data_IF_602092921843
#
_entry.id   IF_602092921843
#
_cell.length_a   1.000
_cell.length_b   1.000
_cell.length_c   1.000
_cell.angle_alpha   90.00
_cell.angle_beta   90.00
_cell.angle_gamma   90.00
#
_symmetry.space_group_name_H-M   'P 1'
#
loop_
_entity.id
_entity.type
_entity.pdbx_description
1 polymer ?
#
# COMPACT_ATOMS: atom_id res chain seq x y z
N UNK A 1 -22.57 -29.29 15.20
CA UNK A 1 -21.42 -29.09 13.80
C UNK A 1 -21.59 -28.09 13.34
N UNK A 2 -21.36 -26.86 13.57
CA UNK A 2 -20.48 -25.94 12.67
C UNK A 2 -20.95 -25.47 11.02
N UNK A 3 -22.29 -25.26 11.40
CA UNK A 3 -22.36 -24.35 9.88
C UNK A 3 -21.89 -22.59 10.25
N UNK A 4 -21.87 -22.09 11.56
CA UNK A 4 -20.93 -21.24 11.57
C UNK A 4 -19.49 -20.91 11.06
N UNK A 5 -18.42 -22.00 11.47
CA UNK A 5 -17.29 -22.01 10.56
C UNK A 5 -17.24 -21.82 9.09
N UNK A 6 -18.07 -21.59 8.47
CA UNK A 6 -17.50 -21.76 6.88
C UNK A 6 -18.24 -20.51 6.35
N UNK A 7 -18.04 -19.07 6.88
CA UNK A 7 -17.84 -17.91 6.25
C UNK A 7 -17.03 -17.87 6.39
N UNK A 8 -16.33 -18.60 5.36
CA UNK A 8 -14.33 -18.09 5.02
C UNK A 8 -14.74 -17.06 4.83
N UNK A 9 -14.27 -15.73 5.54
CA UNK A 9 -13.65 -14.42 5.38
C UNK A 9 -13.19 -13.87 3.81
N UNK A 10 -14.17 -14.02 2.59
CA UNK A 10 -13.84 -14.30 2.06
C UNK A 10 -13.27 -13.06 1.00
N UNK A 11 -12.31 -12.08 2.15
CA UNK A 11 -12.07 -10.82 1.83
C UNK A 11 -10.52 -10.83 1.48
N UNK A 12 -10.40 -10.56 0.17
CA UNK A 12 -8.92 -9.97 -0.78
C UNK A 12 -8.09 -9.50 0.82
N UNK A 13 -6.99 -9.89 0.81
CA UNK A 13 -6.13 -9.70 1.89
C UNK A 13 -4.87 -8.87 1.23
N UNK A 14 -4.06 -8.30 1.80
CA UNK A 14 -2.99 -7.67 1.24
C UNK A 14 -2.09 -8.89 0.92
N UNK A 15 -1.70 -9.67 1.62
CA UNK A 15 -0.97 -11.40 1.03
C UNK A 15 -1.76 -11.60 -0.17
N UNK A 16 -3.14 -11.46 -0.58
CA UNK A 16 -3.12 -12.25 -1.61
C UNK A 16 -3.33 -11.44 -2.60
N UNK A 17 -3.51 -10.30 -2.36
CA UNK A 17 -3.23 -8.76 -4.28
C UNK A 17 -1.19 -8.96 -3.97
N UNK A 18 -0.56 -9.73 -3.05
CA UNK A 18 0.91 -9.61 -3.14
C UNK A 18 1.18 -11.12 -3.74
N UNK A 19 0.44 -11.97 -3.70
CA UNK A 19 0.38 -13.09 -4.07
C UNK A 19 -0.05 -13.43 -5.53
N UNK A 20 -1.47 -12.67 -5.67
CA UNK A 20 -2.12 -13.25 -7.43
C UNK A 20 -1.70 -11.93 -8.54
N UNK A 21 -1.94 -10.82 -7.81
CA UNK A 21 -2.14 -9.28 -8.70
C UNK A 21 -0.50 -8.84 -8.74
N UNK A 22 0.38 -8.93 -7.95
CA UNK A 22 1.13 -7.90 -8.15
C UNK A 22 2.80 -8.80 -8.88
N UNK A 23 3.48 -7.99 -9.82
CA UNK A 23 4.68 -8.87 -9.95
C UNK A 23 4.88 -9.88 -9.32
N UNK A 24 5.79 -10.65 -9.66
CA UNK A 24 6.77 -12.00 -9.23
C UNK A 24 7.88 -11.47 -9.01
N UNK A 25 8.19 -11.40 -7.33
CA UNK A 25 9.23 -11.02 -6.37
C UNK A 25 8.81 -9.60 -5.98
N UNK A 26 7.83 -9.27 -5.69
CA UNK A 26 7.16 -8.62 -5.37
C UNK A 26 7.56 -8.76 -3.53
N UNK A 27 8.42 -8.08 -2.84
CA UNK A 27 8.88 -8.25 -1.19
C UNK A 27 8.06 -7.49 -0.16
N UNK A 28 8.28 -8.44 0.73
CA UNK A 28 7.35 -7.00 1.85
C UNK A 28 8.45 -6.72 2.08
N UNK A 29 8.83 -5.83 2.93
CA UNK A 29 9.87 -4.53 3.41
C UNK A 29 9.03 -3.99 4.43
N UNK A 30 8.68 -4.09 4.82
CA UNK A 30 7.73 -3.31 6.39
C UNK A 30 6.23 -4.27 6.61
N UNK A 31 6.11 -3.98 7.63
CA UNK A 31 4.91 -4.71 8.13
C UNK A 31 4.24 -6.12 8.20
N UNK A 32 5.22 -7.34 8.06
CA UNK A 32 4.79 -8.62 7.71
C UNK A 32 4.14 -9.15 8.54
N UNK A 33 3.40 -8.51 9.83
CA UNK A 33 2.61 -9.27 10.33
C UNK A 33 1.36 -8.42 10.11
N UNK A 34 0.99 -8.05 9.03
CA UNK A 34 -0.06 -7.40 9.48
C UNK A 34 -1.15 -7.44 7.41
N UNK A 35 -0.21 -8.41 6.89
CA UNK A 35 -0.84 -8.94 5.50
C UNK A 35 -1.99 -9.64 5.28
N UNK A 36 -2.95 -9.85 6.60
CA UNK A 36 -4.35 -10.70 6.64
C UNK A 36 -5.33 -9.40 6.77
N UNK A 37 -4.37 -8.33 6.13
CA UNK A 37 -5.49 -6.72 6.38
C UNK A 37 -6.37 -7.12 5.09
N UNK A 38 -7.95 -6.89 4.99
CA UNK A 38 -8.16 -6.82 3.85
C UNK A 38 -8.15 -5.74 3.13
N UNK A 39 -8.71 -5.64 2.12
CA UNK A 39 -8.11 -5.01 1.21
C UNK A 39 -9.67 -4.40 0.47
N UNK A 40 -10.22 -3.42 0.12
CA UNK A 40 -11.27 -3.16 -0.35
C UNK A 40 -11.12 -2.43 -1.96
N UNK A 41 -9.89 -1.99 -2.48
CA UNK A 41 -9.49 -1.40 -3.44
C UNK A 41 -8.13 -1.19 -3.72
N UNK A 42 -8.16 -0.36 -5.21
CA UNK A 42 -6.82 -0.37 -5.40
C UNK A 42 -6.64 1.22 -6.08
N UNK A 43 -5.52 2.26 -5.63
CA UNK A 43 -5.10 3.46 -5.98
C UNK A 43 -4.10 3.64 -6.61
N UNK A 44 -3.74 4.08 -7.89
CA UNK A 44 -2.56 4.47 -8.47
C UNK A 44 -2.18 5.78 -8.27
N UNK A 45 -0.79 6.17 -7.58
CA UNK A 45 -1.01 7.72 -7.69
C UNK A 45 0.74 7.78 -8.54
N UNK A 46 0.30 9.18 -8.35
CA UNK A 46 1.61 9.96 -9.69
C UNK A 46 2.47 10.91 -8.86
N UNK A 47 3.82 10.41 -9.00
CA UNK A 47 4.11 11.89 -7.97
C UNK A 47 4.94 12.86 -8.46
N UNK A 48 4.71 12.83 -9.90
CA UNK A 48 4.67 14.81 -10.80
C UNK A 48 3.27 15.24 -10.43
N UNK A 49 2.39 14.99 -10.04
CA UNK A 49 1.23 15.12 -10.03
C UNK A 49 1.00 16.55 -8.65
N UNK A 50 0.70 17.70 -9.08
CA UNK A 50 0.54 18.54 -7.92
C UNK A 50 0.39 18.60 -6.29
N UNK A 51 -0.30 17.01 -6.31
CA UNK A 51 -0.21 17.03 -4.91
C UNK A 51 -0.83 15.48 -4.63
N UNK A 52 -1.41 14.89 -3.11
CA UNK A 52 -1.96 13.52 -3.04
C UNK A 52 -3.35 13.56 -3.05
N UNK A 53 -4.26 12.52 -3.45
CA UNK A 53 -5.37 12.93 -3.32
C UNK A 53 -6.10 13.20 -1.90
N UNK A 54 -7.17 13.77 -1.93
CA UNK A 54 -8.34 14.13 -0.78
C UNK A 54 -8.60 13.02 -0.21
N UNK A 55 -8.71 12.03 -0.69
CA UNK A 55 -9.89 10.58 -0.25
C UNK A 55 -9.37 9.72 -0.83
N UNK A 56 -9.38 8.38 -0.07
CA UNK A 56 -9.17 7.06 -0.13
C UNK A 56 -10.57 6.65 0.56
N UNK A 57 -10.49 5.23 0.36
CA UNK A 57 -11.35 3.94 0.93
C UNK A 57 -10.32 3.71 1.65
N UNK A 58 -11.17 3.41 2.79
CA UNK A 58 -10.33 2.81 4.23
C UNK A 58 -9.91 0.87 3.68
N UNK A 59 -9.35 1.21 3.77
CA UNK A 59 -8.34 -0.34 3.71
C UNK A 59 -7.86 -0.34 1.92
N UNK A 60 -7.84 0.42 1.19
CA UNK A 60 -6.68 1.01 -0.14
C UNK A 60 -5.87 0.10 -0.42
N UNK A 61 -5.20 -0.46 -1.05
CA UNK A 61 -3.78 -0.24 -1.78
C UNK A 61 -3.55 0.76 -2.40
N UNK A 62 -2.30 1.00 -2.16
CA UNK A 62 -2.17 2.61 -2.93
C UNK A 62 -0.69 1.54 -3.59
N UNK A 63 -0.75 2.26 -5.46
CA UNK A 63 0.32 1.72 -6.06
C UNK A 63 1.03 3.01 -6.39
N UNK A 64 2.45 3.08 -6.27
CA UNK A 64 3.23 4.28 -6.56
C UNK A 64 3.93 4.12 -8.02
N UNK A 65 3.29 5.28 -9.00
CA UNK A 65 4.32 4.68 -10.09
C UNK A 65 5.28 5.37 -10.04
N UNK A 66 6.21 4.65 -11.03
CA UNK A 66 7.59 5.25 -10.91
C UNK A 66 7.32 6.34 -11.51
N UNK A 67 8.63 7.36 -11.37
CA UNK A 67 8.86 8.29 -11.53
C UNK A 67 9.25 8.81 -13.19
N UNK A 68 9.12 9.32 -13.90
CA UNK A 68 8.84 9.16 -15.45
C UNK A 68 10.27 9.62 -15.93
N UNK A 69 11.28 9.37 -16.29
CA UNK A 69 12.54 9.92 -17.25
C UNK A 69 12.20 11.40 -17.61
N UNK A 70 13.14 12.29 -16.91
CA UNK A 70 12.79 13.68 -17.32
C UNK A 70 12.11 14.28 -16.30
N UNK A 71 10.77 14.03 -15.62
CA UNK A 71 9.81 14.57 -14.36
C UNK A 71 10.97 14.36 -13.30
N UNK A 72 10.14 15.59 -12.65
CA UNK A 72 10.46 15.97 -11.39
C UNK A 72 9.24 15.32 -10.33
N UNK A 73 9.44 14.51 -9.68
CA UNK A 73 8.67 13.91 -8.25
C UNK A 73 8.36 15.20 -7.22
N UNK A 74 7.15 15.45 -7.02
CA UNK A 74 7.03 16.86 -6.33
C UNK A 74 6.70 16.28 -5.37
N UNK A 75 6.68 15.03 -4.41
CA UNK A 75 6.04 14.53 -3.51
C UNK A 75 6.47 13.32 -3.31
N UNK A 76 7.34 13.86 -1.88
CA UNK A 76 8.33 13.07 -0.93
C UNK A 76 7.55 11.41 -0.70
N UNK A 77 8.50 10.38 -0.49
CA UNK A 77 8.07 9.08 -0.55
C UNK A 77 7.58 8.92 1.33
N UNK A 78 8.13 9.53 2.35
CA UNK A 78 7.74 9.89 3.33
C UNK A 78 6.50 10.69 3.67
N UNK A 79 5.86 11.51 3.03
CA UNK A 79 4.54 11.95 2.81
C UNK A 79 3.50 11.30 2.15
N UNK A 80 4.08 10.08 1.22
CA UNK A 80 3.58 9.40 0.46
C UNK A 80 2.75 8.31 1.79
N UNK A 81 3.89 8.06 2.44
CA UNK A 81 3.66 6.48 3.37
C UNK A 81 2.99 7.33 4.79
N UNK A 82 2.81 8.63 5.30
CA UNK A 82 2.30 9.44 6.37
C UNK A 82 1.08 9.69 5.38
N UNK A 83 0.88 10.22 4.57
CA UNK A 83 -0.65 10.14 3.76
C UNK A 83 -1.67 8.51 3.86
N UNK A 84 -0.89 8.06 3.55
CA UNK A 84 -1.06 6.35 3.23
C UNK A 84 -1.81 6.13 5.02
N UNK A 85 -0.88 6.38 5.61
CA UNK A 85 -0.98 5.94 6.99
C UNK A 85 -2.60 6.69 7.43
N UNK A 86 -2.23 8.17 7.20
CA UNK A 86 -4.12 8.45 7.93
C UNK A 86 -4.95 8.45 7.11
N UNK A 87 -4.60 7.96 5.92
CA UNK A 87 -6.09 7.53 5.17
C UNK A 87 -6.45 6.43 5.43
N UNK A 88 -5.92 5.28 6.40
CA UNK A 88 -6.14 4.12 6.64
C UNK A 88 -5.66 3.32 5.58
N UNK A 89 -5.12 3.27 4.54
CA UNK A 89 -4.36 2.35 3.74
C UNK A 89 -4.15 1.17 4.29
N UNK A 90 -4.78 -0.04 3.29
CA UNK A 90 -4.33 -0.90 3.57
C UNK A 90 -2.81 -1.51 3.83
N UNK A 91 -2.16 -0.79 2.77
CA UNK A 91 -0.68 -1.34 2.01
C UNK A 91 -0.39 0.07 0.93
N UNK A 92 0.69 0.08 1.08
CA UNK A 92 1.54 0.82 0.01
C UNK A 92 2.88 -0.21 -0.72
N UNK A 93 2.51 0.04 -2.43
CA UNK A 93 3.42 -1.08 -2.80
C UNK A 93 4.32 0.45 -3.87
N UNK A 94 5.44 0.00 -3.47
CA UNK A 94 6.34 0.75 -4.88
C UNK A 94 7.21 -0.37 -5.22
N UNK A 95 7.00 0.57 -6.76
CA UNK A 95 8.03 -0.04 -8.37
C UNK A 95 9.22 0.19 -8.25
N UNK A 96 9.66 1.06 -7.09
CA UNK A 96 11.40 1.03 -6.93
C UNK A 96 11.39 0.63 -5.75
N UNK A 97 12.72 0.87 -5.02
CA UNK A 97 13.08 1.48 -3.76
C UNK A 97 12.59 2.25 -3.18
N UNK A 98 12.00 2.41 -1.94
CA UNK A 98 11.62 3.45 -1.19
C UNK A 98 12.66 4.20 -0.43
N UNK A 99 12.68 5.89 0.00
CA UNK A 99 13.78 5.78 0.58
C UNK A 99 13.84 5.08 2.10
N UNK A 100 15.23 5.00 3.04
CA UNK A 100 14.95 4.90 4.33
C UNK A 100 14.61 5.70 4.99
N UNK A 101 14.07 6.87 5.00
CA UNK A 101 12.81 7.49 5.64
C UNK A 101 11.30 7.32 5.48
N UNK A 102 10.80 6.85 4.52
CA UNK A 102 9.48 6.63 4.17
C UNK A 102 9.62 5.17 5.02
N UNK A 103 10.49 4.08 4.86
CA UNK A 103 10.65 2.77 5.44
C UNK A 103 10.66 2.88 6.76
N UNK A 104 11.22 3.96 7.37
CA UNK A 104 11.57 4.48 8.93
C UNK A 104 9.53 4.90 9.20
N UNK A 105 9.41 5.45 8.70
CA UNK A 105 7.74 5.79 8.53
C UNK A 105 6.79 4.63 8.26
N UNK A 106 7.00 3.98 7.65
CA UNK A 106 6.42 2.66 7.21
C UNK A 106 5.96 2.01 8.55
N UNK A 107 7.43 2.01 9.05
CA UNK A 107 7.37 0.87 10.20
C UNK A 107 6.89 1.52 11.08
N UNK A 108 7.22 2.83 11.49
CA UNK A 108 6.38 3.44 12.75
C UNK A 108 4.34 3.74 12.42
N UNK A 109 4.27 3.34 11.31
CA UNK A 109 3.19 3.37 11.31
C UNK A 109 2.13 2.60 10.64
N UNK A 110 2.60 1.10 11.14
CA UNK A 110 2.11 -0.06 10.38
C UNK A 110 1.53 -0.12 9.77
N UNK A 111 2.04 0.23 8.63
CA UNK A 111 1.88 -0.20 6.79
C UNK A 111 3.03 -0.88 6.15
N UNK A 112 1.94 -1.95 5.67
CA UNK A 112 3.01 -2.88 4.85
C UNK A 112 3.57 -2.34 3.51
#
# INVERSE_FOLDING_TARGET
MDKLKLMNDNRITVEDVRKLALPLGTRVISGDGLLSRPVSWTTIIYRETAGLPNALQQDEIILVAPVEAGRVSNISDEDIVRWAAEMKAAAVVWSEQPSPTALAEAKANNIP
#
